data_IF_907945253535
#
_entry.id   IF_907945253535
#
_cell.length_a   1.000
_cell.length_b   1.000
_cell.length_c   1.000
_cell.angle_alpha   90.00
_cell.angle_beta   90.00
_cell.angle_gamma   90.00
#
_symmetry.space_group_name_H-M   'P 1'
#
loop_
_entity.id
_entity.type
_entity.pdbx_description
1 polymer ?
#
# COMPACT_ATOMS: atom_id res chain seq x y z
N UNK A 1 26.03 14.91 -7.40
CA UNK A 1 24.37 15.10 -8.07
C UNK A 1 23.78 16.46 -7.05
N UNK A 2 23.21 17.31 -7.89
CA UNK A 2 22.77 19.05 -7.22
C UNK A 2 21.49 18.45 -6.70
N UNK A 3 21.35 19.38 -5.26
CA UNK A 3 19.93 19.26 -4.45
C UNK A 3 18.92 19.14 -5.52
N UNK A 4 18.64 19.72 -6.46
CA UNK A 4 17.75 19.89 -7.84
C UNK A 4 17.20 18.70 -8.15
N UNK A 5 18.22 17.93 -8.79
CA UNK A 5 18.63 16.57 -9.16
C UNK A 5 17.69 15.46 -8.11
N UNK A 6 18.61 15.32 -6.87
CA UNK A 6 17.49 14.76 -5.78
C UNK A 6 16.54 15.11 -5.86
N UNK A 7 15.86 16.00 -5.52
CA UNK A 7 14.43 16.30 -5.31
C UNK A 7 13.45 16.13 -6.47
N UNK A 8 13.94 16.41 -7.80
CA UNK A 8 13.30 16.05 -9.13
C UNK A 8 13.06 14.56 -9.34
N UNK A 9 14.29 13.35 -8.38
CA UNK A 9 14.25 12.20 -8.88
C UNK A 9 13.69 11.26 -7.46
N UNK A 10 13.48 11.88 -6.79
CA UNK A 10 13.23 11.02 -5.46
C UNK A 10 11.68 10.29 -5.12
N UNK A 11 11.42 9.01 -5.60
CA UNK A 11 10.52 8.79 -5.69
C UNK A 11 9.91 7.88 -4.20
N UNK A 12 10.77 6.81 -4.48
CA UNK A 12 10.58 5.62 -3.69
C UNK A 12 12.43 5.60 -3.18
N UNK A 13 13.00 5.10 -1.55
CA UNK A 13 14.20 4.87 -1.27
C UNK A 13 14.33 3.13 -2.04
N UNK A 14 16.02 3.07 -2.00
CA UNK A 14 16.62 3.82 -1.91
C UNK A 14 16.84 4.98 -3.24
N UNK A 15 17.10 6.34 -3.27
CA UNK A 15 17.35 7.12 -4.35
C UNK A 15 17.47 6.52 -5.60
N UNK A 16 18.54 5.77 -5.87
CA UNK A 16 19.30 5.38 -7.26
C UNK A 16 18.88 3.90 -7.72
N UNK A 17 18.08 3.54 -6.88
CA UNK A 17 17.63 2.09 -7.04
C UNK A 17 16.38 2.34 -6.39
N UNK A 18 15.09 2.56 -6.80
CA UNK A 18 14.00 2.73 -5.83
C UNK A 18 13.59 1.10 -5.88
N UNK A 19 12.99 0.84 -4.07
CA UNK A 19 12.72 -0.67 -4.11
C UNK A 19 11.42 -0.62 -5.23
N UNK A 20 10.85 0.27 -5.71
CA UNK A 20 9.61 -0.16 -6.80
C UNK A 20 9.69 0.95 -7.14
N UNK A 21 8.95 0.40 -8.96
CA UNK A 21 9.31 1.81 -10.01
C UNK A 21 7.97 2.71 -9.80
N UNK A 22 7.78 3.92 -10.61
CA UNK A 22 6.83 4.59 -11.16
C UNK A 22 5.76 3.44 -11.56
N UNK A 23 3.90 4.25 -11.80
CA UNK A 23 3.57 3.23 -12.28
C UNK A 23 3.36 3.50 -13.31
N UNK A 24 2.17 3.25 -14.28
CA UNK A 24 0.80 2.61 -14.08
C UNK A 24 1.18 0.94 -13.85
N UNK A 25 0.24 0.46 -12.34
CA UNK A 25 0.54 -0.51 -11.45
C UNK A 25 -0.69 -1.66 -12.61
N UNK A 26 -0.30 -2.33 -13.51
CA UNK A 26 -0.82 -3.12 -13.97
C UNK A 26 -1.54 -4.62 -13.58
N UNK A 27 -2.72 -5.01 -13.44
CA UNK A 27 -2.63 -6.42 -12.71
C UNK A 27 -3.87 -6.81 -13.95
N UNK A 28 -3.20 -8.04 -14.92
CA UNK A 28 -3.51 -8.82 -15.78
C UNK A 28 -4.39 -10.53 -15.26
N UNK A 29 -5.14 -10.53 -15.84
CA UNK A 29 -6.06 -12.05 -14.77
C UNK A 29 -5.81 -12.06 -13.45
N UNK A 30 -6.30 -11.03 -12.78
CA UNK A 30 -5.86 -10.99 -11.39
C UNK A 30 -7.19 -11.81 -10.27
N UNK A 31 -6.95 -13.24 -10.42
CA UNK A 31 -8.56 -14.33 -9.87
C UNK A 31 -8.22 -14.21 -8.76
N UNK A 32 -9.24 -14.54 -8.00
CA UNK A 32 -9.49 -14.04 -6.05
C UNK A 32 -10.66 -15.02 -5.57
N UNK A 33 -10.83 -15.39 -4.79
CA UNK A 33 -10.79 -16.30 -3.84
C UNK A 33 -11.50 -15.97 -2.40
N UNK A 34 -12.59 -15.27 -2.29
CA UNK A 34 -12.85 -14.87 -1.35
C UNK A 34 -13.87 -15.18 -0.92
N UNK A 35 -14.23 -15.60 0.73
CA UNK A 35 -14.53 -16.32 1.84
C UNK A 35 -15.11 -15.33 3.05
N UNK A 36 -16.26 -15.08 3.14
CA UNK A 36 -16.86 -13.70 4.03
C UNK A 36 -17.63 -14.88 5.45
N UNK A 37 -17.06 -14.50 6.67
CA UNK A 37 -17.35 -15.32 7.78
C UNK A 37 -17.47 -14.88 8.90
N UNK A 38 -18.46 -15.08 9.85
CA UNK A 38 -18.21 -14.27 10.97
C UNK A 38 -18.24 -14.68 11.73
N UNK A 39 -17.31 -13.21 12.90
CA UNK A 39 -16.03 -13.45 13.79
C UNK A 39 -16.87 -12.84 15.17
N UNK A 40 -15.64 -12.68 16.04
CA UNK A 40 -16.31 -11.74 17.20
C UNK A 40 -16.57 -10.38 16.99
N UNK A 41 -17.41 -9.55 16.85
CA UNK A 41 -17.52 -8.10 17.04
C UNK A 41 -16.45 -7.25 17.57
N UNK A 42 -16.32 -7.95 18.85
CA UNK A 42 -15.03 -7.12 19.78
C UNK A 42 -13.95 -7.27 19.16
N UNK A 43 -13.31 -8.39 19.54
CA UNK A 43 -11.78 -8.08 18.44
C UNK A 43 -11.99 -7.55 17.82
N UNK A 44 -13.15 -7.73 16.41
CA UNK A 44 -12.98 -6.76 15.18
C UNK A 44 -12.40 -5.72 15.69
N UNK A 45 -13.54 -4.99 16.22
CA UNK A 45 -12.78 -3.35 16.70
C UNK A 45 -12.11 -3.05 17.82
N UNK A 46 -11.46 -4.22 18.51
CA UNK A 46 -9.92 -3.35 18.82
C UNK A 46 -9.04 -3.38 17.67
N UNK A 47 -9.16 -3.89 16.78
CA UNK A 47 -7.81 -3.62 15.50
C UNK A 47 -8.61 -2.98 14.42
N UNK A 48 -9.78 -1.87 14.12
CA UNK A 48 -9.99 -1.16 13.33
C UNK A 48 -9.77 0.14 14.28
N UNK A 49 -8.88 0.62 13.53
CA UNK A 49 -8.26 1.70 13.81
C UNK A 49 -9.11 3.09 13.89
N UNK A 50 -9.36 3.74 14.68
CA UNK A 50 -10.67 5.29 14.50
C UNK A 50 -9.78 6.18 13.52
N UNK A 51 -10.65 7.04 12.32
CA UNK A 51 -12.21 7.04 12.53
C UNK A 51 -12.86 5.83 11.91
N UNK A 52 -12.45 4.99 11.76
CA UNK A 52 -12.90 3.79 10.94
C UNK A 52 -13.85 3.19 11.74
N UNK A 53 -15.18 2.47 11.04
CA UNK A 53 -16.57 1.85 12.24
C UNK A 53 -16.62 0.50 11.30
N UNK A 54 -16.81 -0.50 12.60
CA UNK A 54 -17.22 -1.95 12.11
C UNK A 54 -18.58 -2.18 11.92
#
# INVERSE_FOLDING_TARGET
MHQDTVRGRAFAMPLTSPAYPPGPYRFSNREYLIITYRTDPQKLRDLVPEPLQV
#
